data_IF_615982719430
#
_entry.id   IF_615982719430
#
_cell.length_a   1.000
_cell.length_b   1.000
_cell.length_c   1.000
_cell.angle_alpha   90.00
_cell.angle_beta   90.00
_cell.angle_gamma   90.00
#
_symmetry.space_group_name_H-M   'P 1'
#
loop_
_entity.id
_entity.type
_entity.pdbx_description
1 polymer ?
#
# COMPACT_ATOMS: atom_id res chain seq x y z
N UNK A 1 -4.30 10.70 -8.52
CA UNK A 1 -4.01 11.21 -6.86
C UNK A 1 -2.76 10.29 -6.05
N UNK A 2 -2.68 8.97 -6.68
CA UNK A 2 -1.66 8.04 -6.44
C UNK A 2 -0.40 8.47 -6.65
N UNK A 3 -0.18 8.59 -8.02
CA UNK A 3 1.47 8.83 -8.32
C UNK A 3 1.83 10.32 -7.88
N UNK A 4 1.06 11.29 -7.20
CA UNK A 4 1.31 12.40 -6.18
C UNK A 4 1.82 11.98 -4.83
N UNK A 5 1.02 10.96 -4.39
CA UNK A 5 1.41 10.14 -2.75
C UNK A 5 3.00 9.50 -3.18
N UNK A 6 2.93 8.51 -4.01
CA UNK A 6 4.21 7.88 -4.41
C UNK A 6 5.10 8.64 -4.71
N UNK A 7 4.95 10.07 -5.77
CA UNK A 7 5.93 11.00 -5.82
C UNK A 7 6.40 11.98 -4.72
N UNK A 8 6.11 12.02 -3.87
CA UNK A 8 6.08 12.73 -2.67
C UNK A 8 7.07 11.97 -1.49
N UNK A 9 6.93 10.31 -1.31
CA UNK A 9 7.46 9.86 -0.48
C UNK A 9 8.64 9.45 -1.45
N UNK A 10 9.12 9.24 -2.26
CA UNK A 10 10.44 8.97 -3.06
C UNK A 10 11.17 10.55 -3.41
N UNK A 11 10.49 11.99 -3.40
CA UNK A 11 11.28 12.66 -3.02
C UNK A 11 11.44 13.37 -2.02
N UNK A 12 10.73 12.72 -0.57
CA UNK A 12 11.10 13.27 0.75
C UNK A 12 12.08 12.24 1.33
N UNK A 13 12.21 10.94 0.72
CA UNK A 13 13.55 9.48 0.90
C UNK A 13 14.79 10.55 0.29
N UNK A 14 14.58 10.89 -0.93
CA UNK A 14 15.58 11.73 -1.95
C UNK A 14 16.10 12.82 -0.96
N UNK A 15 15.54 13.88 -0.67
CA UNK A 15 15.51 14.41 0.12
C UNK A 15 16.75 14.47 1.29
N UNK A 16 16.15 13.58 2.34
CA UNK A 16 16.23 13.41 3.62
C UNK A 16 17.56 12.02 3.38
N UNK A 17 17.56 12.05 2.15
CA UNK A 17 18.72 10.73 1.94
C UNK A 17 20.26 11.63 1.88
N UNK A 18 19.89 12.45 0.74
CA UNK A 18 20.84 13.60 0.52
C UNK A 18 21.32 14.36 2.16
N UNK A 19 20.25 14.85 2.93
CA UNK A 19 20.37 15.51 4.10
C UNK A 19 21.81 14.55 4.64
N UNK A 20 21.07 13.36 5.31
CA UNK A 20 21.79 12.53 6.23
C UNK A 20 22.77 11.51 5.74
N UNK A 21 22.81 11.58 4.59
CA UNK A 21 23.79 10.66 4.32
C UNK A 21 24.18 9.09 4.03
N UNK A 22 22.40 8.56 3.81
CA UNK A 22 21.87 7.76 4.15
C UNK A 22 22.44 6.60 2.90
N UNK A 23 23.15 5.56 3.27
CA UNK A 23 23.42 4.68 1.75
C UNK A 23 22.29 3.51 2.20
N UNK A 24 21.86 3.17 1.14
CA UNK A 24 20.92 1.76 0.53
C UNK A 24 21.79 0.79 0.71
N UNK A 25 22.09 0.10 1.70
CA UNK A 25 23.11 -1.25 2.41
C UNK A 25 22.15 -2.28 2.27
N UNK A 26 21.53 -2.19 1.03
CA UNK A 26 20.76 -3.36 0.78
C UNK A 26 21.39 -4.86 1.33
N UNK A 27 22.99 -5.03 1.58
CA UNK A 27 23.56 -6.12 1.38
C UNK A 27 23.44 -6.35 3.09
N UNK A 28 23.16 -5.47 4.10
CA UNK A 28 23.33 -5.95 5.66
C UNK A 28 21.49 -6.13 5.86
N UNK A 29 21.31 -5.88 4.73
CA UNK A 29 19.53 -6.59 5.25
C UNK A 29 19.36 -7.77 5.71
N UNK A 30 18.53 -8.23 6.71
CA UNK A 30 18.20 -9.50 8.19
C UNK A 30 17.46 -10.11 7.54
N UNK A 31 17.76 -11.04 7.01
CA UNK A 31 16.50 -12.06 6.79
C UNK A 31 15.28 -12.24 7.41
N UNK A 32 14.89 -11.86 8.32
CA UNK A 32 14.08 -11.59 9.22
C UNK A 32 13.10 -10.10 8.38
N UNK A 33 13.76 -8.96 7.86
CA UNK A 33 13.44 -8.03 7.34
C UNK A 33 13.21 -8.37 6.08
N UNK A 34 14.00 -9.06 5.06
CA UNK A 34 13.61 -9.87 3.95
C UNK A 34 12.20 -10.56 3.89
N UNK A 35 12.06 -11.42 5.03
CA UNK A 35 10.79 -12.44 4.94
C UNK A 35 9.74 -11.62 5.20
N UNK A 36 9.67 -10.64 6.08
CA UNK A 36 8.88 -9.53 6.35
C UNK A 36 8.16 -9.12 4.70
N UNK A 37 9.10 -8.84 4.34
CA UNK A 37 9.25 -7.80 2.98
C UNK A 37 8.09 -8.76 1.80
N UNK A 38 9.01 -9.33 1.65
CA UNK A 38 8.28 -10.33 1.04
C UNK A 38 6.90 -11.07 1.25
N UNK A 39 6.18 -11.83 2.44
CA UNK A 39 5.70 -11.63 2.94
C UNK A 39 4.07 -10.60 2.60
N UNK A 40 4.84 -9.23 3.28
CA UNK A 40 3.51 -8.37 3.29
C UNK A 40 3.36 -7.99 1.87
N UNK A 41 4.74 -7.85 1.09
CA UNK A 41 4.28 -7.28 -0.40
C UNK A 41 3.23 -8.08 -1.01
N UNK A 42 3.87 -9.65 -0.96
CA UNK A 42 3.11 -11.25 -1.63
C UNK A 42 1.91 -10.97 -1.51
N UNK A 43 1.42 -11.28 -0.05
CA UNK A 43 -0.31 -11.25 0.15
C UNK A 43 -1.10 -9.63 -0.25
N UNK A 44 -0.27 -8.57 -0.02
CA UNK A 44 -0.52 -7.27 -0.62
C UNK A 44 -1.04 -7.00 -1.97
N UNK A 45 0.03 -7.93 -3.04
CA UNK A 45 -0.15 -7.65 -4.28
C UNK A 45 -1.03 -8.43 -4.71
N UNK A 46 -1.45 -9.79 -4.08
CA UNK A 46 -2.67 -10.77 -4.20
C UNK A 46 -3.77 -9.73 -4.05
N UNK A 47 -4.08 -9.34 -3.28
CA UNK A 47 -4.81 -8.64 -2.56
C UNK A 47 -5.19 -7.83 -4.08
N UNK A 48 -4.71 -6.84 -4.46
CA UNK A 48 -4.29 -5.82 -4.87
C UNK A 48 -4.85 -6.41 -7.21
N UNK A 49 -4.38 -7.63 -7.08
CA UNK A 49 -4.22 -8.04 -8.61
C UNK A 49 -5.74 -8.80 -8.57
N UNK A 50 -5.80 -9.65 -7.46
CA UNK A 50 -7.28 -10.11 -7.61
C UNK A 50 -8.22 -9.59 -7.44
N UNK A 51 -8.44 -7.74 -6.56
CA UNK A 51 -8.96 -6.84 -6.95
C UNK A 51 -9.63 -6.57 -8.30
N UNK A 52 -8.28 -6.22 -9.19
CA UNK A 52 -8.07 -5.73 -10.52
C UNK A 52 -8.60 -7.00 -11.63
N UNK A 53 -8.15 -7.90 -11.18
CA UNK A 53 -9.20 -9.20 -12.27
C UNK A 53 -10.66 -9.43 -11.85
N UNK A 54 -10.91 -9.07 -10.18
CA UNK A 54 -13.07 -9.36 -10.28
C UNK A 54 -13.28 -7.90 -10.75
N UNK A 55 -12.88 -6.73 -10.55
CA UNK A 55 -13.55 -5.57 -11.25
C UNK A 55 -13.21 -5.27 -12.00
N UNK A 56 -12.21 -5.57 -12.78
CA UNK A 56 -11.79 -4.99 -14.05
C UNK A 56 -11.17 -3.77 -14.22
N UNK A 57 -10.46 -2.82 -14.97
CA UNK A 57 -9.99 -1.52 -15.02
C UNK A 57 -11.91 -0.33 -14.94
N UNK A 58 -12.70 -1.08 -15.22
CA UNK A 58 -14.14 -0.29 -15.39
C UNK A 58 -14.42 -0.26 -13.67
N UNK A 59 -14.11 -1.30 -12.89
CA UNK A 59 -14.44 -1.56 -11.60
C UNK A 59 -13.37 -0.74 -10.68
N UNK A 60 -12.35 -0.83 -11.28
CA UNK A 60 -11.62 -0.28 -10.13
C UNK A 60 -11.51 1.02 -10.24
N UNK A 61 -11.14 2.05 -11.55
CA UNK A 61 -11.25 3.10 -11.25
C UNK A 61 -12.00 4.39 -12.14
N UNK A 62 -13.22 3.23 -12.49
CA UNK A 62 -14.54 3.96 -12.99
C UNK A 62 -15.95 3.57 -12.36
N UNK A 63 -16.11 3.49 -11.11
CA UNK A 63 -17.17 2.42 -10.74
C UNK A 63 -18.36 3.09 -10.55
N UNK A 64 -19.00 3.47 -9.89
CA UNK A 64 -20.69 3.82 -9.85
C UNK A 64 -20.82 5.63 -9.96
N UNK A 65 -19.68 6.02 -9.39
CA UNK A 65 -18.68 7.40 -9.70
C UNK A 65 -18.81 8.15 -10.85
N UNK A 66 -18.74 7.15 -12.08
CA UNK A 66 -18.89 7.51 -13.69
C UNK A 66 -20.14 6.51 -14.36
N UNK A 67 -21.37 6.73 -13.39
CA UNK A 67 -22.76 6.16 -13.56
C UNK A 67 -22.45 4.52 -13.93
N UNK A 68 -21.12 3.40 -14.23
CA UNK A 68 -21.20 2.29 -14.76
C UNK A 68 -21.75 1.54 -13.28
N UNK A 69 -22.53 0.77 -13.74
CA UNK A 69 -23.53 -0.55 -12.51
C UNK A 69 -22.24 -1.72 -12.72
N UNK A 70 -21.50 -1.62 -11.37
CA UNK A 70 -20.40 -2.38 -10.97
C UNK A 70 -21.24 -3.68 -9.93
N UNK A 71 -21.51 -4.86 -10.69
CA UNK A 71 -21.58 -5.68 -9.83
C UNK A 71 -21.25 -6.05 -8.57
N UNK A 72 -21.75 -6.22 -7.65
CA UNK A 72 -21.56 -6.65 -6.23
C UNK A 72 -20.76 -7.79 -6.33
N UNK A 73 -19.74 -7.71 -5.90
CA UNK A 73 -18.64 -9.28 -5.99
C UNK A 73 -18.21 -10.11 -4.85
N UNK A 74 -18.95 -11.31 -4.31
CA UNK A 74 -19.35 -12.03 -3.30
C UNK A 74 -17.60 -13.38 -3.35
N UNK A 75 -16.46 -12.98 -4.49
CA UNK A 75 -15.78 -14.28 -4.68
C UNK A 75 -14.82 -13.36 -4.02
N UNK A 76 -13.23 -14.21 -4.03
CA UNK A 76 -11.90 -13.74 -3.51
C UNK A 76 -12.13 -12.34 -4.55
N UNK A 77 -11.43 -11.27 -4.10
CA UNK A 77 -10.58 -11.02 -2.21
C UNK A 77 -11.73 -10.53 -1.58
N UNK A 78 -13.55 -10.24 -1.96
CA UNK A 78 -14.11 -9.74 -1.51
C UNK A 78 -14.76 -10.41 -0.29
N UNK A 79 -15.13 -11.46 -0.26
CA UNK A 79 -15.10 -12.33 0.96
C UNK A 79 -14.34 -12.93 2.03
N UNK A 80 -12.99 -12.74 2.24
CA UNK A 80 -11.99 -12.55 3.32
C UNK A 80 -11.78 -11.47 3.76
N UNK A 81 -11.86 -10.48 3.18
CA UNK A 81 -11.57 -8.85 3.67
C UNK A 81 -12.74 -7.82 2.88
N UNK A 82 -13.23 -6.74 4.00
CA UNK A 82 -14.05 -5.61 3.26
C UNK A 82 -13.65 -5.35 2.19
N UNK A 83 -11.99 -4.46 2.71
CA UNK A 83 -11.58 -3.99 1.76
C UNK A 83 -10.31 -4.05 0.99
N UNK A 84 -10.15 -4.71 0.19
CA UNK A 84 -9.04 -6.06 0.04
C UNK A 84 -7.61 -4.88 -0.91
N UNK A 85 -8.12 -3.72 -1.41
CA UNK A 85 -7.42 -3.22 -2.23
C UNK A 85 -6.62 -1.94 -0.81
N UNK A 86 -7.31 -1.35 -0.21
CA UNK A 86 -7.10 -0.99 1.11
C UNK A 86 -6.03 -1.64 1.90
N UNK A 87 -6.48 -2.68 1.99
CA UNK A 87 -5.53 -3.65 2.68
C UNK A 87 -4.48 -4.14 2.01
N UNK A 88 -4.29 -3.99 1.01
CA UNK A 88 -3.15 -4.61 -0.35
C UNK A 88 -2.30 -3.38 -0.37
N UNK A 89 -2.59 -2.23 -0.35
CA UNK A 89 -1.77 -0.69 -0.47
C UNK A 89 -0.73 -1.17 1.37
N UNK A 90 -2.02 -1.27 2.15
CA UNK A 90 -1.02 -0.96 3.23
C UNK A 90 -0.19 -1.79 3.90
N UNK A 91 -0.17 -3.52 3.57
CA UNK A 91 0.75 -4.32 3.66
C UNK A 91 1.70 -4.13 2.13
N UNK A 92 1.67 -3.67 1.37
CA UNK A 92 2.91 -3.19 0.60
C UNK A 92 3.65 -2.04 1.11
N UNK A 93 2.88 -0.71 1.77
CA UNK A 93 3.43 0.01 2.77
C UNK A 93 4.59 -0.83 3.83
N UNK A 94 3.33 -1.37 4.89
CA UNK A 94 4.41 -1.82 5.80
C UNK A 94 5.84 -2.91 4.94
N UNK A 95 5.77 -3.77 3.81
CA UNK A 95 6.44 -4.60 3.27
C UNK A 95 8.22 -3.77 3.61
N UNK A 96 7.65 -2.61 2.71
CA UNK A 96 9.19 -1.54 2.13
C UNK A 96 9.54 -1.28 3.40
N UNK A 97 8.28 -0.85 4.59
CA UNK A 97 9.22 0.13 5.57
C UNK A 97 9.94 -1.14 6.80
N UNK A 98 9.36 -2.49 6.69
CA UNK A 98 10.27 -3.60 7.08
C UNK A 98 11.45 -3.41 7.09
N UNK A 99 11.74 -3.82 5.41
CA UNK A 99 12.68 -3.87 4.63
C UNK A 99 13.70 -2.83 4.90
N UNK A 100 13.42 -1.27 5.38
CA UNK A 100 14.08 -0.03 5.50
C UNK A 100 14.07 0.03 6.64
N UNK A 101 13.48 -0.44 7.83
CA UNK A 101 13.87 -0.31 9.12
C UNK A 101 15.41 0.29 9.85
N UNK A 102 16.14 -0.25 9.50
CA UNK A 102 17.53 0.09 9.96
C UNK A 102 18.33 1.16 9.14
N UNK A 103 17.95 1.63 7.91
CA UNK A 103 18.82 2.40 7.13
C UNK A 103 18.09 3.36 6.74
N UNK A 104 16.59 3.52 7.37
CA UNK A 104 15.68 4.46 7.44
C UNK A 104 15.79 5.78 8.44
N UNK A 105 15.37 7.07 7.32
CA UNK A 105 15.50 8.01 8.27
C UNK A 105 14.25 8.18 9.22
N UNK A 106 14.60 9.50 10.50
CA UNK A 106 13.40 9.32 11.12
C UNK A 106 12.25 9.87 10.54
N UNK A 107 11.17 8.91 10.85
CA UNK A 107 9.33 9.42 10.25
C UNK A 107 8.78 8.17 9.40
N UNK A 108 10.03 7.08 8.83
CA UNK A 108 9.43 6.00 8.09
C UNK A 108 7.87 5.51 8.36
N UNK A 109 7.90 5.39 10.10
CA UNK A 109 6.61 4.91 11.13
C UNK A 109 6.02 5.92 10.63
N UNK A 110 6.09 7.33 10.78
CA UNK A 110 5.01 8.09 11.26
C UNK A 110 4.01 8.01 9.43
N UNK A 111 4.97 8.20 8.53
CA UNK A 111 4.06 8.13 7.01
C UNK A 111 3.83 6.46 6.85
N UNK A 112 4.42 5.63 7.44
CA UNK A 112 3.33 4.24 7.42
C UNK A 112 2.25 4.12 8.18
N UNK A 113 2.60 4.73 9.20
CA UNK A 113 1.10 5.27 10.07
C UNK A 113 -0.26 6.08 9.29
N UNK A 114 0.46 7.39 9.07
CA UNK A 114 0.04 7.86 8.55
C UNK A 114 -0.89 7.50 7.22
N UNK A 115 -0.34 6.73 6.72
CA UNK A 115 -1.00 5.76 5.03
C UNK A 115 -1.94 4.67 5.81
N UNK A 116 -1.67 4.22 6.94
CA UNK A 116 -2.59 3.30 7.23
C UNK A 116 -4.15 4.10 7.90
N UNK A 117 -3.97 5.06 8.30
CA UNK A 117 -5.33 5.99 9.03
C UNK A 117 -5.95 6.40 7.83
N UNK A 118 -4.94 7.17 7.16
CA UNK A 118 -5.83 7.97 5.48
C UNK A 118 -6.53 6.46 5.02
N UNK A 119 -5.82 5.36 4.65
CA UNK A 119 -6.65 4.04 3.91
C UNK A 119 -7.68 3.95 4.95
N UNK A 120 -8.04 3.63 6.34
CA UNK A 120 -8.60 2.95 7.61
C UNK A 120 -9.64 4.12 7.31
N UNK A 121 -9.47 5.42 7.74
CA UNK A 121 -10.51 6.60 7.12
C UNK A 121 -11.48 6.15 6.07
N UNK A 122 -10.86 6.05 4.66
CA UNK A 122 -11.53 6.04 3.50
C UNK A 122 -11.92 4.66 3.59
N UNK A 123 -11.64 3.60 4.04
CA UNK A 123 -12.49 2.57 4.28
C UNK A 123 -13.36 2.53 4.77
N UNK A 124 -13.64 3.30 6.13
CA UNK A 124 -14.59 3.65 6.77
C UNK A 124 -16.02 4.31 6.52
N UNK A 125 -15.41 5.62 5.89
CA UNK A 125 -16.25 6.38 4.71
C UNK A 125 -16.99 5.28 3.74
N UNK A 126 -16.15 4.79 3.05
CA UNK A 126 -17.03 3.63 2.20
C UNK A 126 -17.96 2.78 2.95
N UNK A 127 -17.80 2.50 4.22
CA UNK A 127 -18.85 1.80 4.42
C UNK A 127 -20.35 2.08 4.11
N UNK A 128 -20.49 4.06 4.64
CA UNK A 128 -21.59 4.32 5.10
C UNK A 128 -22.07 5.11 3.17
N UNK A 129 -21.40 4.89 2.42
CA UNK A 129 -22.03 5.00 0.93
C UNK A 129 -22.48 4.13 0.28
#
# INVERSE_FOLDING_TARGET
MRLLQFGSIVAWYVVKSKEQGLKLDLLNVTWPQWTAFFALVFIGQVLNISVYNTLSTNGVYYGTKLGKKVAWVRGFPFNTVSHPQYLGAVLTVWGVASLLWDVSPPGLLILAGYWTALYAMTAFWEQFL
#
